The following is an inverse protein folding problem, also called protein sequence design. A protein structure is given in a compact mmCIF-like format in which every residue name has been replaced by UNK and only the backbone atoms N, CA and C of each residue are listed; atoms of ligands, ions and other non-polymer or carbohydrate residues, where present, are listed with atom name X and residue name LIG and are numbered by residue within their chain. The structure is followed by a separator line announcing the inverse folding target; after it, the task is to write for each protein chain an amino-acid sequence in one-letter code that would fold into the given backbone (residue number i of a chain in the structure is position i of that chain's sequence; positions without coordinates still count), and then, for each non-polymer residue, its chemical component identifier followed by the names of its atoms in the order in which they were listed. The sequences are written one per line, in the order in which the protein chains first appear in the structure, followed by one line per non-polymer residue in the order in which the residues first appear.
data_IF_679490885145
#
_entry.id   IF_679490885145
#
_cell.length_a   1.000
_cell.length_b   1.000
_cell.length_c   1.000
_cell.angle_alpha   90.00
_cell.angle_beta   90.00
_cell.angle_gamma   90.00
#
_symmetry.space_group_name_H-M   'P 1'
#
loop_
_entity.id
_entity.type
_entity.pdbx_description
1 polymer ?
#
# COMPACT_ATOMS: atom_id res chain seq x y z
N UNK A 1 23.13 -17.20 -14.48
CA UNK A 1 23.26 -16.45 -13.24
C UNK A 1 22.49 -16.55 -12.19
N UNK A 2 22.74 -17.14 -10.86
CA UNK A 2 21.97 -17.45 -9.85
C UNK A 2 21.36 -16.63 -9.16
N UNK A 3 20.04 -16.78 -9.50
CA UNK A 3 19.14 -15.97 -9.20
C UNK A 3 18.80 -16.30 -7.33
N UNK A 4 19.02 -14.99 -6.82
CA UNK A 4 18.83 -15.08 -4.89
C UNK A 4 17.88 -14.83 -4.79
N UNK A 5 16.68 -15.62 -4.64
CA UNK A 5 15.45 -15.43 -4.34
C UNK A 5 15.58 -15.29 -2.82
N UNK A 6 14.81 -13.91 -2.77
CA UNK A 6 14.12 -12.89 -1.68
C UNK A 6 13.47 -14.03 -1.09
N UNK A 7 13.67 -14.25 0.44
CA UNK A 7 12.83 -15.28 0.91
C UNK A 7 11.88 -14.10 2.32
N UNK A 8 12.42 -13.19 2.12
CA UNK A 8 10.84 -12.67 3.04
C UNK A 8 9.97 -12.09 2.18
N UNK A 9 8.72 -12.05 2.84
CA UNK A 9 7.31 -11.91 2.72
C UNK A 9 7.43 -10.29 2.02
N UNK A 10 6.80 -10.54 0.63
CA UNK A 10 6.95 -8.94 0.10
C UNK A 10 5.65 -8.33 0.74
N UNK A 11 5.59 -6.92 0.43
CA UNK A 11 4.82 -6.28 1.38
C UNK A 11 4.00 -5.08 0.32
N UNK A 12 2.96 -5.17 -0.01
CA UNK A 12 2.47 -4.03 -1.10
C UNK A 12 1.58 -3.30 0.25
N UNK A 13 2.00 -1.81 -0.14
CA UNK A 13 1.25 -0.63 0.41
C UNK A 13 0.25 0.01 0.08
N UNK A 14 -0.65 -0.01 0.07
CA UNK A 14 -1.47 0.91 -0.65
C UNK A 14 -2.15 2.24 0.61
N UNK A 15 -2.20 2.69 -0.46
CA UNK A 15 -2.25 4.54 -0.53
C UNK A 15 -3.32 5.12 -1.33
N UNK A 16 -3.17 6.80 -0.83
CA UNK A 16 -3.97 7.36 -1.25
C UNK A 16 -4.84 8.67 -0.51
N UNK A 17 -5.09 9.72 -1.00
CA UNK A 17 -5.86 10.82 0.51
C UNK A 17 -7.80 10.05 0.58
N UNK A 18 -8.14 10.98 1.38
CA UNK A 18 -9.46 10.08 1.97
C UNK A 18 -10.27 9.86 0.85
N UNK A 19 -11.13 9.19 0.77
CA UNK A 19 -11.76 9.30 -1.00
C UNK A 19 -11.30 8.60 -2.00
N UNK A 20 -10.66 8.51 -2.41
CA UNK A 20 -10.21 8.09 -3.49
C UNK A 20 -9.87 6.51 -4.03
N UNK A 21 -10.64 5.73 -2.89
CA UNK A 21 -11.40 4.84 -3.75
C UNK A 21 -10.34 3.34 -3.13
N UNK A 22 -9.40 3.87 -1.89
CA UNK A 22 -8.55 2.54 -2.02
C UNK A 22 -9.43 1.34 -1.31
N UNK A 23 -10.35 1.57 -0.31
CA UNK A 23 -11.35 0.03 -0.07
C UNK A 23 -11.82 -0.57 -0.79
N UNK A 24 -12.37 0.42 -1.87
CA UNK A 24 -12.76 -0.50 -2.70
C UNK A 24 -11.86 -0.95 -3.87
N UNK A 25 -11.02 -1.01 -3.94
CA UNK A 25 -9.77 -1.10 -5.19
C UNK A 25 -9.61 -2.11 -4.31
N UNK A 26 -9.18 -2.50 -2.89
CA UNK A 26 -8.92 -3.09 -2.31
C UNK A 26 -9.38 -4.60 -2.17
N UNK A 27 -11.16 -4.33 -1.89
CA UNK A 27 -11.92 -5.57 -1.84
C UNK A 27 -12.22 -5.90 -3.19
N UNK A 28 -12.07 -5.22 -4.44
CA UNK A 28 -12.14 -5.81 -5.60
C UNK A 28 -10.76 -6.68 -5.50
N UNK A 29 -10.15 -6.20 -5.45
CA UNK A 29 -7.89 -7.27 -5.33
C UNK A 29 -8.37 -8.54 -5.01
N UNK A 30 -9.47 -8.30 -3.53
CA UNK A 30 -9.45 -9.52 -2.65
C UNK A 30 -10.73 -10.68 -3.00
N UNK A 31 -11.32 -10.22 -4.46
CA UNK A 31 -11.90 -10.65 -5.08
C UNK A 31 -11.46 -12.08 -6.16
N UNK A 32 -10.54 -11.31 -6.58
CA UNK A 32 -9.34 -12.04 -7.51
C UNK A 32 -8.63 -13.29 -6.83
N UNK A 33 -8.51 -14.87 -7.53
CA UNK A 33 -8.01 -15.56 -7.00
C UNK A 33 -6.78 -15.83 -7.06
N UNK A 34 -5.86 -14.83 -7.58
CA UNK A 34 -4.73 -14.73 -7.55
C UNK A 34 -4.24 -14.10 -6.69
N UNK A 35 -4.82 -13.27 -5.54
CA UNK A 35 -4.23 -12.93 -4.22
C UNK A 35 -5.45 -13.97 -3.21
N UNK A 36 -5.10 -15.07 -3.01
CA UNK A 36 -5.87 -15.77 -2.04
C UNK A 36 -5.03 -16.30 -1.15
N UNK A 37 -3.61 -16.45 -1.48
CA UNK A 37 -2.25 -16.10 -0.83
C UNK A 37 -2.09 -14.98 -0.18
N UNK A 38 -2.87 -14.01 -0.06
CA UNK A 38 -2.58 -12.47 0.68
C UNK A 38 -2.71 -12.67 2.12
N UNK A 39 -1.98 -11.84 3.18
CA UNK A 39 -2.87 -11.36 4.32
C UNK A 39 -2.90 -9.96 4.13
N UNK A 40 -4.13 -9.34 4.98
CA UNK A 40 -4.09 -7.56 4.78
C UNK A 40 -4.61 -7.35 6.18
N UNK A 41 -3.73 -6.19 5.86
CA UNK A 41 -3.59 -5.12 6.89
C UNK A 41 -4.73 -3.97 6.91
N UNK A 42 -5.00 -3.95 7.38
CA UNK A 42 -6.63 -2.30 7.10
C UNK A 42 -6.20 -1.68 8.17
N UNK A 43 -5.37 -0.67 7.94
CA UNK A 43 -4.69 -0.12 9.29
C UNK A 43 -5.38 1.57 9.11
N UNK A 44 -6.04 2.15 10.42
CA UNK A 44 -6.57 3.34 10.92
C UNK A 44 -5.48 4.33 11.37
N UNK A 45 -4.25 4.09 11.39
CA UNK A 45 -3.54 5.50 11.75
C UNK A 45 -4.02 7.11 12.37
N UNK A 46 -3.96 6.94 13.30
CA UNK A 46 -4.05 8.58 13.34
C UNK A 46 -5.50 9.43 13.45
N UNK A 47 -6.55 7.99 14.20
CA UNK A 47 -7.79 8.63 15.00
C UNK A 47 -8.04 7.71 16.20
N UNK A 48 -8.68 8.56 17.37
CA UNK A 48 -8.43 8.24 18.46
C UNK A 48 -9.39 6.34 18.64
N UNK A 49 -8.76 5.60 18.42
CA UNK A 49 -9.53 3.88 18.27
C UNK A 49 -10.81 4.03 18.10
N UNK A 50 -11.50 3.69 16.94
CA UNK A 50 -12.63 2.80 16.89
C UNK A 50 -12.83 2.30 15.89
N UNK A 51 -12.87 1.24 15.22
CA UNK A 51 -13.30 0.59 14.07
C UNK A 51 -11.93 -0.09 13.43
N UNK A 52 -11.66 -1.55 13.91
CA UNK A 52 -10.72 -1.97 13.36
C UNK A 52 -11.84 -3.25 12.74
N UNK A 53 -12.40 -2.78 11.47
CA UNK A 53 -13.12 -3.75 10.63
C UNK A 53 -12.27 -4.20 9.35
N UNK A 54 -12.53 -5.72 9.40
CA UNK A 54 -11.93 -6.34 8.49
C UNK A 54 -13.18 -6.59 7.06
N UNK A 55 -12.94 -6.96 5.82
CA UNK A 55 -13.78 -7.30 4.97
C UNK A 55 -12.65 -7.91 3.98
N UNK A 56 -14.11 -9.48 3.99
CA UNK A 56 -13.99 -9.83 2.65
C UNK A 56 -13.20 -10.35 2.38
N UNK A 57 -12.58 -11.72 2.24
CA UNK A 57 -12.82 -13.38 1.72
C UNK A 57 -13.40 -13.03 0.02
N UNK A 58 -12.26 -13.85 -0.63
CA UNK A 58 -12.46 -15.13 -1.14
C UNK A 58 -12.57 -16.60 0.11
N UNK A 59 -14.01 -16.64 0.39
CA UNK A 59 -13.77 -18.08 1.29
C UNK A 59 -13.04 -18.70 2.28
N UNK A 60 -13.48 -17.99 3.65
CA UNK A 60 -12.64 -19.02 4.63
C UNK A 60 -11.68 -18.39 5.35
N UNK A 61 -11.47 -17.08 5.08
CA UNK A 61 -9.84 -16.49 5.85
C UNK A 61 -9.94 -15.33 6.44
N UNK A 62 -10.68 -15.07 7.45
CA UNK A 62 -10.79 -13.55 8.26
C UNK A 62 -10.32 -14.21 9.35
N UNK A 63 -9.07 -13.54 10.16
CA UNK A 63 -8.17 -13.25 11.59
C UNK A 63 -8.51 -11.84 11.84
N UNK A 64 -9.12 -11.79 13.09
CA UNK A 64 -9.71 -10.03 13.75
C UNK A 64 -7.84 -10.40 14.41
N UNK A 65 -7.44 -9.43 14.19
CA UNK A 65 -6.28 -8.84 15.22
C UNK A 65 -6.24 -8.07 16.18
N UNK A 66 -6.65 -8.30 17.17
CA UNK A 66 -7.37 -7.49 18.39
C UNK A 66 -5.43 -6.85 19.15
N UNK A 67 -5.47 -5.73 19.08
CA UNK A 67 -4.74 -5.33 19.60
C UNK A 67 -4.83 -4.42 20.94
N UNK A 68 -4.02 -4.85 21.79
CA UNK A 68 -3.93 -4.66 23.59
C UNK A 68 -3.62 -2.88 23.43
N UNK A 69 -3.82 -2.45 24.36
CA UNK A 69 -2.96 -1.00 24.45
C UNK A 69 -1.70 -1.22 24.96
N UNK A 70 -0.53 0.01 24.31
CA UNK A 70 0.27 0.78 25.12
C UNK A 70 0.73 1.65 24.05
N UNK A 71 0.59 3.12 24.00
CA UNK A 71 1.58 4.21 23.52
C UNK A 71 2.70 3.70 23.40
N UNK A 72 2.69 4.00 21.40
CA UNK A 72 3.51 4.25 20.62
C UNK A 72 2.95 4.62 19.73
N UNK A 73 4.15 5.54 18.82
CA UNK A 73 3.75 5.83 17.38
C UNK A 73 3.37 4.72 16.36
N UNK A 74 3.31 5.14 15.44
CA UNK A 74 2.31 4.38 13.67
C UNK A 74 3.22 3.51 13.92
N UNK A 75 4.91 3.64 13.71
CA UNK A 75 5.95 2.55 13.43
C UNK A 75 5.90 1.92 14.28
N UNK A 76 5.39 1.72 15.81
CA UNK A 76 5.51 0.73 16.51
C UNK A 76 4.14 0.06 16.52
N UNK A 77 3.18 0.54 16.36
CA UNK A 77 1.73 -0.19 16.32
C UNK A 77 2.05 -1.47 14.92
N UNK A 78 2.23 -1.00 13.66
CA UNK A 78 2.71 -1.52 12.73
C UNK A 78 4.18 -2.87 12.75
N UNK A 79 5.11 -2.09 13.43
CA UNK A 79 6.06 -3.69 13.65
C UNK A 79 5.69 -4.27 14.42
N UNK A 80 4.93 -4.59 15.78
CA UNK A 80 3.92 -5.34 16.66
C UNK A 80 2.35 -6.13 15.51
N UNK A 81 2.20 -5.73 15.06
CA UNK A 81 1.39 -6.38 14.02
C UNK A 81 1.62 -7.49 13.28
N UNK A 82 2.53 -7.20 12.11
CA UNK A 82 3.63 -8.10 11.67
C UNK A 82 4.31 -8.97 12.29
N UNK A 83 5.18 -8.61 13.34
CA UNK A 83 5.44 -9.72 14.30
C UNK A 83 4.47 -10.63 14.63
N UNK A 84 3.21 -10.07 15.40
CA UNK A 84 2.08 -11.00 16.12
C UNK A 84 1.79 -12.04 14.49
N UNK A 85 1.62 -11.27 13.49
CA UNK A 85 1.07 -11.88 12.22
C UNK A 85 2.03 -13.16 11.70
N UNK A 86 3.23 -12.74 11.94
CA UNK A 86 4.45 -13.87 11.97
C UNK A 86 4.55 -14.64 12.73
N UNK A 87 4.36 -14.48 13.97
CA UNK A 87 4.08 -15.54 14.88
C UNK A 87 3.16 -16.68 14.95
N UNK A 88 1.68 -16.04 14.47
CA UNK A 88 0.37 -16.41 14.49
C UNK A 88 0.65 -17.89 13.13
N UNK A 89 1.29 -17.29 11.85
CA UNK A 89 1.75 -17.64 10.80
C UNK A 89 2.69 -19.03 11.35
N UNK A 90 3.93 -19.14 12.40
CA UNK A 90 4.66 -19.80 12.57
C UNK A 90 3.73 -21.36 13.13
N UNK A 91 2.94 -20.92 14.07
CA UNK A 91 2.08 -21.69 14.98
C UNK A 91 0.98 -22.41 14.08
N UNK A 92 0.46 -21.71 13.28
CA UNK A 92 -0.23 -22.52 12.55
C UNK A 92 -1.98 -22.10 12.62
N UNK A 93 -1.78 -20.67 13.48
CA UNK A 93 -3.11 -20.16 13.67
C UNK A 93 -3.54 -19.48 12.45
N UNK A 94 -2.81 -18.80 11.67
CA UNK A 94 -3.23 -18.41 10.39
C UNK A 94 -3.29 -19.17 8.96
N UNK A 95 -3.84 -19.11 7.87
CA UNK A 95 -3.63 -19.75 6.84
C UNK A 95 -2.30 -19.15 6.45
N UNK A 96 -1.24 -20.36 5.56
CA UNK A 96 -0.16 -19.87 5.33
C UNK A 96 -0.56 -18.64 3.58
N UNK A 97 0.35 -17.46 4.07
CA UNK A 97 0.52 -16.40 3.19
C UNK A 97 1.44 -16.13 2.41
N UNK A 98 1.95 -15.79 1.32
CA UNK A 98 2.95 -15.59 0.45
C UNK A 98 3.30 -14.13 0.11
N UNK A 99 2.19 -13.29 0.73
CA UNK A 99 2.44 -11.86 0.50
C UNK A 99 1.46 -11.37 1.66
N UNK A 100 1.85 -9.32 1.84
CA UNK A 100 1.13 -9.11 2.67
C UNK A 100 0.62 -7.46 2.01
N UNK A 101 -0.54 -7.25 2.06
CA UNK A 101 -1.19 -5.93 1.78
C UNK A 101 -1.51 -4.86 3.18
N UNK A 102 -1.38 -3.99 2.92
CA UNK A 102 -1.34 -2.73 3.84
C UNK A 102 -2.11 -1.79 3.27
N UNK A 103 -3.59 -2.01 3.40
CA UNK A 103 -4.13 -0.20 3.46
C UNK A 103 -3.71 0.21 4.46
N UNK A 104 -3.18 2.12 4.07
CA UNK A 104 -3.30 2.81 5.09
C UNK A 104 -4.03 4.13 5.22
N UNK A 105 -4.64 4.51 6.29
CA UNK A 105 -5.86 5.67 6.19
C UNK A 105 -5.35 6.72 5.09
N UNK A 106 -6.15 7.31 5.04
CA UNK A 106 -6.38 8.41 3.83
C UNK A 106 -5.55 9.41 4.27
N UNK A 107 -5.40 9.85 5.21
CA UNK A 107 -4.56 11.07 5.86
C UNK A 107 -3.37 10.59 6.53
N UNK A 108 -2.76 9.39 6.21
CA UNK A 108 -1.47 8.77 6.74
C UNK A 108 -0.65 9.07 5.99
N UNK A 109 0.82 9.60 6.33
CA UNK A 109 2.14 10.06 5.70
C UNK A 109 2.69 8.59 6.07
N UNK A 110 2.83 8.35 4.16
CA UNK A 110 3.32 6.73 3.75
C UNK A 110 4.91 6.77 4.18
N UNK A 111 5.73 7.78 4.95
CA UNK A 111 7.16 8.16 5.11
C UNK A 111 7.54 6.86 6.53
N UNK A 112 6.68 7.16 7.10
CA UNK A 112 6.90 5.94 9.13
C UNK A 112 6.70 4.60 8.32
N UNK A 113 5.23 4.62 8.03
CA UNK A 113 5.01 3.11 7.02
C UNK A 113 6.13 2.33 6.35
N UNK A 114 6.55 3.05 5.42
CA UNK A 114 7.99 2.36 4.67
C UNK A 114 9.15 2.68 5.51
N UNK A 115 9.37 4.00 6.42
CA UNK A 115 10.27 3.11 7.31
C UNK A 115 10.94 1.83 8.04
N UNK A 116 9.09 1.64 8.86
CA UNK A 116 9.18 0.62 9.42
C UNK A 116 9.58 -0.39 9.04
N UNK A 117 8.67 -0.38 7.22
CA UNK A 117 9.00 -1.93 6.47
C UNK A 117 10.95 -2.25 6.13
N UNK A 118 10.99 -0.96 5.96
CA UNK A 118 12.79 -1.17 5.48
C UNK A 118 13.80 -1.46 6.87
N UNK A 119 13.19 -1.09 7.64
CA UNK A 119 13.88 -1.04 9.15
C UNK A 119 13.90 -2.60 10.25
N UNK A 120 14.83 -2.66 10.29
CA UNK A 120 14.62 -4.06 11.51
C UNK A 120 13.99 -3.93 12.71
N UNK A 121 13.33 -4.45 13.73
CA UNK A 121 13.86 -6.29 12.94
C UNK A 121 12.18 -6.44 11.60
N UNK A 122 11.65 -6.03 11.46
CA UNK A 122 10.57 -5.95 10.51
C UNK A 122 11.18 -6.39 9.10
N UNK A 123 12.45 -5.87 8.44
CA UNK A 123 13.09 -5.77 7.56
C UNK A 123 14.34 -7.35 7.12
N UNK A 124 13.67 -8.13 8.45
CA UNK A 124 14.08 -9.37 8.92
C UNK A 124 12.99 -10.35 8.03
N UNK A 125 11.96 -10.27 8.00
CA UNK A 125 10.75 -11.24 7.41
C UNK A 125 10.21 -10.48 6.60
N UNK A 126 10.00 -9.45 6.39
CA UNK A 126 8.63 -8.93 5.43
C UNK A 126 9.94 -7.83 4.82
N UNK A 127 9.29 -7.95 3.68
CA UNK A 127 10.20 -6.76 2.34
C UNK A 127 9.13 -6.06 1.74
N UNK A 128 9.34 -4.50 1.92
CA UNK A 128 8.96 -3.59 0.70
C UNK A 128 8.44 -4.02 -0.75
N UNK A 129 7.54 -3.96 -1.51
CA UNK A 129 7.04 -4.65 -2.47
C UNK A 129 6.81 -3.28 -3.55
N UNK A 130 5.76 -3.22 -3.71
CA UNK A 130 5.03 -2.04 -4.34
C UNK A 130 4.51 -0.58 -3.49
N UNK A 131 4.43 0.20 -3.63
CA UNK A 131 3.93 1.40 -3.13
C UNK A 131 2.24 1.88 -4.22
N UNK A 132 1.11 1.15 -4.26
CA UNK A 132 0.06 1.57 -4.74
C UNK A 132 -0.29 3.00 -4.64
N UNK A 133 -0.60 3.84 -4.79
CA UNK A 133 -1.34 5.23 -4.85
C UNK A 133 -2.92 5.08 -5.18
N UNK A 134 -3.75 5.12 -4.61
CA UNK A 134 -5.06 5.43 -5.46
C UNK A 134 -5.51 7.05 -5.81
N UNK A 135 -5.82 7.18 -6.82
CA UNK A 135 -6.17 9.00 -6.82
C UNK A 135 -7.65 9.12 -7.48
N UNK A 136 -8.62 9.67 -6.84
CA UNK A 136 -9.47 9.87 -7.62
C UNK A 136 -9.18 10.50 -8.98
N UNK A 137 -9.60 10.65 -9.83
CA UNK A 137 -9.64 10.48 -11.35
C UNK A 137 -10.34 12.37 -11.31
N UNK A 138 -11.53 12.22 -10.49
CA UNK A 138 -12.49 13.27 -10.46
C UNK A 138 -12.01 14.54 -9.42
N UNK A 139 -11.95 14.27 -8.29
CA UNK A 139 -11.42 15.27 -7.17
C UNK A 139 -9.90 15.45 -7.42
N UNK A 140 -8.72 14.46 -7.95
CA UNK A 140 -7.42 14.65 -7.47
C UNK A 140 -6.89 16.16 -7.84
N UNK A 141 -6.97 16.77 -9.18
CA UNK A 141 -6.16 17.91 -9.33
C UNK A 141 -6.44 18.91 -7.75
N UNK A 142 -7.77 18.89 -7.21
CA UNK A 142 -7.91 19.65 -6.22
C UNK A 142 -7.55 19.41 -5.03
N UNK A 143 -7.60 18.09 -4.46
CA UNK A 143 -7.11 17.52 -3.47
C UNK A 143 -5.86 17.35 -3.98
N UNK A 144 -4.94 17.57 -4.76
CA UNK A 144 -3.18 17.16 -4.78
C UNK A 144 -2.75 19.05 -4.62
N UNK A 145 -3.44 20.16 -5.10
CA UNK A 145 -3.65 21.36 -4.47
C UNK A 145 -4.23 21.50 -3.41
N UNK A 146 -4.47 21.23 -2.27
CA UNK A 146 -5.11 21.57 -1.28
C UNK A 146 -4.09 21.04 -0.17
N UNK A 147 -3.74 19.68 -0.26
CA UNK A 147 -3.33 18.84 0.68
C UNK A 147 -1.73 18.23 0.36
N UNK A 148 -1.11 18.66 1.27
CA UNK A 148 0.64 18.47 1.05
C UNK A 148 0.34 16.51 1.33
N UNK A 149 -0.34 16.34 2.07
CA UNK A 149 -0.23 14.78 2.57
C UNK A 149 -0.33 13.58 0.80
N UNK A 150 -1.91 14.28 0.12
CA UNK A 150 -1.91 13.93 -1.01
C UNK A 150 -0.96 13.77 -2.06
N UNK A 151 -0.11 14.92 -2.02
CA UNK A 151 1.63 14.97 -2.67
C UNK A 151 2.12 14.04 -2.87
N UNK A 152 2.98 14.15 -0.95
CA UNK A 152 3.79 12.97 -0.56
C UNK A 152 3.21 11.13 -0.90
N UNK A 153 1.75 11.10 -0.85
CA UNK A 153 1.24 9.74 -1.43
C UNK A 153 1.52 9.62 -2.52
N UNK A 154 1.56 10.33 -3.30
CA UNK A 154 1.59 10.21 -4.73
C UNK A 154 3.27 10.68 -5.01
N UNK A 155 4.11 10.97 -4.31
CA UNK A 155 5.75 10.94 -4.54
C UNK A 155 6.47 9.88 -4.19
N UNK A 156 5.58 8.91 -3.42
CA UNK A 156 6.30 7.61 -2.68
C UNK A 156 5.67 6.63 -4.14
N UNK A 157 4.72 6.92 -4.65
CA UNK A 157 4.63 5.69 -5.76
C UNK A 157 5.02 4.82 -6.42
N UNK A 158 5.06 3.44 -6.37
CA UNK A 158 5.92 2.84 -7.53
C UNK A 158 4.33 2.71 -8.90
N UNK A 159 3.27 2.42 -8.37
CA UNK A 159 2.14 2.45 -9.43
C UNK A 159 0.75 3.50 -8.59
N UNK A 160 0.38 3.95 -9.94
CA UNK A 160 -0.83 4.74 -9.32
C UNK A 160 -2.05 4.57 -10.29
N UNK A 161 -3.33 4.76 -9.39
CA UNK A 161 -4.46 3.79 -9.98
C UNK A 161 -5.39 5.07 -9.70
N UNK A 162 -5.97 5.45 -11.11
CA UNK A 162 -6.69 6.59 -11.09
C UNK A 162 -8.12 6.21 -11.07
N UNK A 163 -8.74 5.84 -9.93
CA UNK A 163 -9.99 5.81 -9.76
C UNK A 163 -10.96 6.31 -10.48
N UNK A 164 -12.52 5.68 -10.37
CA UNK A 164 -13.91 6.54 -10.73
C UNK A 164 -13.66 7.24 -12.10
N UNK A 165 -12.75 6.58 -12.81
CA UNK A 165 -12.26 6.89 -14.25
C UNK A 165 -13.47 7.05 -15.31
N UNK A 166 -14.71 6.27 -14.24
CA UNK A 166 -16.33 6.04 -15.09
C UNK A 166 -16.88 7.76 -14.82
N UNK A 167 -17.02 8.08 -13.95
CA UNK A 167 -17.47 9.57 -13.61
C UNK A 167 -16.62 10.42 -14.20
N UNK A 168 -15.50 10.44 -14.92
CA UNK A 168 -15.06 11.91 -16.02
C UNK A 168 -15.53 11.87 -16.67
N UNK A 169 -15.00 12.83 -17.87
CA UNK A 169 -15.60 12.90 -18.83
C UNK A 169 -14.72 13.13 -19.85
N UNK A 170 -13.78 11.66 -19.41
CA UNK A 170 -13.05 11.54 -20.67
C UNK A 170 -11.57 11.99 -20.98
N UNK A 171 -11.27 13.17 -20.30
CA UNK A 171 -9.92 13.79 -20.50
C UNK A 171 -9.73 13.75 -18.87
N UNK A 172 -8.29 13.03 -18.56
CA UNK A 172 -7.41 13.49 -17.54
C UNK A 172 -6.15 13.83 -17.97
N UNK A 173 -6.52 14.27 -18.80
CA UNK A 173 -4.52 14.32 -19.37
C UNK A 173 -3.72 15.89 -18.35
N UNK A 174 -4.16 16.52 -17.56
CA UNK A 174 -3.55 17.72 -17.08
C UNK A 174 -3.28 17.16 -15.78
N UNK A 175 -4.02 15.97 -15.30
CA UNK A 175 -3.78 15.19 -13.96
C UNK A 175 -3.21 14.27 -13.88
N UNK A 176 -2.84 13.97 -14.76
CA UNK A 176 -1.95 12.76 -15.49
C UNK A 176 -0.59 13.12 -15.75
N UNK A 177 -0.39 14.10 -16.18
CA UNK A 177 0.60 14.90 -16.44
C UNK A 177 1.41 15.32 -15.46
N UNK A 178 0.32 15.82 -14.43
CA UNK A 178 1.17 16.28 -12.81
C UNK A 178 1.45 14.74 -12.20
N UNK A 179 0.58 13.63 -11.71
CA UNK A 179 1.26 12.78 -11.65
C UNK A 179 2.45 12.25 -11.82
N UNK A 180 2.39 12.22 -12.94
CA UNK A 180 3.76 12.33 -13.82
C UNK A 180 5.00 12.81 -13.66
N UNK A 181 4.84 14.15 -13.13
CA UNK A 181 5.66 14.95 -12.17
C UNK A 181 6.17 15.19 -10.93
N UNK A 182 5.02 14.67 -10.23
CA UNK A 182 5.04 14.29 -9.02
C UNK A 182 5.92 12.89 -8.33
N UNK A 183 5.39 11.71 -9.12
CA UNK A 183 6.36 10.48 -9.07
C UNK A 183 6.63 10.13 -10.53
N UNK A 184 7.57 10.85 -11.24
CA UNK A 184 8.81 10.11 -12.27
C UNK A 184 8.82 8.73 -12.19
N UNK A 185 8.31 7.54 -13.03
CA UNK A 185 8.43 6.45 -13.47
C UNK A 185 7.32 5.55 -12.41
N UNK A 186 6.40 6.32 -11.96
CA UNK A 186 5.15 5.50 -11.31
C UNK A 186 4.66 4.98 -12.50
N UNK A 187 4.35 3.90 -12.55
CA UNK A 187 2.97 3.26 -13.81
C UNK A 187 1.79 3.75 -13.64
N UNK A 188 1.03 4.20 -14.53
CA UNK A 188 -0.30 5.02 -14.17
C UNK A 188 -1.37 3.73 -14.91
N UNK A 189 -2.45 3.60 -14.09
CA UNK A 189 -3.73 2.66 -14.34
C UNK A 189 -4.71 3.39 -14.26
N UNK A 190 -5.91 2.97 -14.65
CA UNK A 190 -7.34 3.78 -15.23
C UNK A 190 -7.75 2.22 -14.37
N UNK A 191 -8.52 3.07 -13.01
CA UNK A 191 -9.55 2.31 -12.50
C UNK A 191 -11.34 2.74 -12.58
N UNK A 192 -12.32 1.75 -13.18
CA UNK A 192 -13.57 1.88 -13.15
C UNK A 192 -14.43 0.87 -12.60
N UNK A 193 -15.78 1.59 -11.96
CA UNK A 193 -16.58 0.40 -11.50
C UNK A 193 -16.59 -0.71 -12.22
N UNK A 194 -16.92 -1.96 -11.99
CA UNK A 194 -16.85 -3.53 -13.03
C UNK A 194 -15.50 -3.55 -13.71
N UNK A 195 -14.61 -2.89 -13.52
CA UNK A 195 -12.94 -2.95 -14.33
C UNK A 195 -12.11 -2.22 -13.32
N UNK A 196 -11.62 -3.11 -12.50
CA UNK A 196 -10.88 -2.16 -11.46
C UNK A 196 -9.49 -2.79 -12.40
N UNK A 197 -8.88 -1.87 -11.70
CA UNK A 197 -6.88 -1.35 -12.09
C UNK A 197 -6.38 -2.81 -11.05
N UNK A 198 -5.44 -3.68 -11.72
CA UNK A 198 -5.15 -4.20 -11.44
C UNK A 198 -3.49 -4.02 -11.53
N UNK A 199 -2.55 -3.19 -10.88
CA UNK A 199 -1.10 -3.37 -11.21
C UNK A 199 -0.25 -4.62 -10.80
N UNK A 200 0.94 -4.56 -11.37
CA UNK A 200 1.36 -5.72 -11.42
C UNK A 200 1.51 -6.58 -10.24
N UNK A 201 0.78 -6.46 -9.10
CA UNK A 201 0.63 -7.12 -8.00
C UNK A 201 0.19 -8.11 -7.95
N UNK A 202 -0.41 -9.06 -9.07
CA UNK A 202 -0.79 -10.06 -10.01
C UNK A 202 -0.12 -10.51 -10.48
N UNK A 203 0.85 -10.45 -11.34
CA UNK A 203 1.70 -11.10 -12.34
C UNK A 203 2.71 -11.99 -11.96
N UNK A 204 2.61 -12.62 -10.68
CA UNK A 204 3.98 -12.98 -10.00
C UNK A 204 4.93 -12.41 -10.30
N UNK A 205 4.86 -10.98 -10.97
CA UNK A 205 6.23 -10.58 -10.50
C UNK A 205 6.45 -10.07 -9.56
N UNK A 206 7.96 -10.47 -8.98
CA UNK A 206 8.47 -10.04 -7.52
C UNK A 206 8.24 -8.30 -7.86
N UNK A 207 6.85 -8.30 -6.48
CA UNK A 207 7.04 -6.76 -6.46
C UNK A 207 7.83 -5.75 -5.89
N UNK A 208 9.03 -6.56 -5.53
CA UNK A 208 10.23 -6.35 -5.20
C UNK A 208 11.57 -6.38 -5.61
N UNK A 209 11.27 -6.88 -7.21
CA UNK A 209 12.50 -6.92 -8.43
C UNK A 209 13.00 -5.54 -7.94
N UNK A 210 14.89 -5.11 -7.75
CA UNK A 210 15.35 -3.79 -7.67
C UNK A 210 14.69 -3.61 -8.98
N UNK A 211 15.31 -4.30 -10.12
CA UNK A 211 15.14 -4.17 -11.75
C UNK A 211 13.92 -3.54 -12.43
N UNK A 212 12.72 -3.27 -11.08
CA UNK A 212 11.75 -3.06 -12.01
C UNK A 212 10.99 -1.74 -10.79
N UNK A 213 11.99 -1.06 -9.70
CA UNK A 213 11.57 -0.27 -9.18
C UNK A 213 12.28 1.65 -9.42
N UNK A 214 12.00 2.87 -10.10
CA UNK A 214 12.42 3.82 -10.27
C UNK A 214 13.22 3.67 -9.40
N UNK A 215 14.83 4.23 -9.99
CA UNK A 215 15.42 5.21 -9.40
C UNK A 215 15.49 6.33 -8.19
N UNK A 216 14.21 7.22 -8.55
CA UNK A 216 14.15 7.98 -8.12
C UNK A 216 13.28 8.24 -6.77
N UNK A 217 12.40 7.16 -6.68
CA UNK A 217 11.71 6.31 -5.32
C UNK A 217 12.75 6.09 -4.50
N UNK A 218 13.78 5.51 -4.65
CA UNK A 218 14.87 5.80 -3.83
C UNK A 218 15.38 6.99 -3.29
N UNK A 219 15.28 8.00 -3.95
CA UNK A 219 16.43 9.26 -3.60
C UNK A 219 15.40 9.90 -2.17
N UNK A 220 14.00 10.39 -2.99
CA UNK A 220 13.03 10.63 -2.00
C UNK A 220 12.83 10.04 -0.13
N UNK A 221 13.05 8.74 -0.69
CA UNK A 221 13.08 7.96 0.71
C UNK A 221 13.99 8.24 1.57
N UNK A 222 15.47 8.78 0.46
CA UNK A 222 16.69 9.15 1.36
C UNK A 222 16.78 10.74 1.26
N UNK A 223 16.19 11.59 1.21
CA UNK A 223 16.05 13.19 1.61
C UNK A 223 15.30 12.72 2.75
N UNK A 224 14.10 12.34 3.23
CA UNK A 224 13.38 12.55 4.20
C UNK A 224 14.01 11.97 5.08
N UNK A 225 15.13 10.97 5.57
CA UNK A 225 15.42 10.56 6.14
C UNK A 225 16.63 11.52 6.83
N UNK A 226 17.06 12.29 6.11
CA UNK A 226 17.94 13.33 6.39
C UNK A 226 17.65 14.88 7.05
N UNK A 227 16.06 14.65 6.57
CA UNK A 227 15.45 16.38 6.80
C UNK A 227 15.02 16.09 8.45
N UNK A 228 14.84 15.10 9.07
CA UNK A 228 14.55 14.70 10.53
C UNK A 228 15.61 13.94 11.50
N UNK A 229 17.14 14.15 11.00
CA UNK A 229 18.18 14.07 11.89
C UNK A 229 18.54 15.15 12.77
#
# INVERSE_FOLDING_TARGET
MTHFRDMRTPVTLLTGFLGSGKTTLLNGWLQDPALSDAAVIVNEFGEIGIDHALIAASSDNTIELSTGCLCCTVKGDLVETLRDLTEKRARGEVKPFARVIIETTGLADPGPVIQALITFPVARTYRLGRIVTAVDSVQGMGTLDRHAEARKQVGVADEIVLTKADLGRGDFSALTARLAALAPGAGLHESALGRLAQPALLDGIDPADPRTRPVEAQAWLRAEAFENS
#
